data_IF_803728236002
#
_entry.id   IF_803728236002
#
_cell.length_a   1.000
_cell.length_b   1.000
_cell.length_c   1.000
_cell.angle_alpha   90.00
_cell.angle_beta   90.00
_cell.angle_gamma   90.00
#
_symmetry.space_group_name_H-M   'P 1'
#
loop_
_entity.id
_entity.type
_entity.pdbx_description
1 polymer ?
#
# COMPACT_ATOMS: atom_id res chain seq x y z
N UNK A 1 -26.68 11.59 -21.66
CA UNK A 1 -25.02 11.90 -21.58
C UNK A 1 -24.67 11.25 -20.22
N UNK A 2 -25.18 11.37 -18.94
CA UNK A 2 -24.28 10.63 -18.00
C UNK A 2 -24.29 9.51 -17.60
N UNK A 3 -25.18 8.87 -18.36
CA UNK A 3 -25.13 7.14 -17.93
C UNK A 3 -23.95 6.87 -19.01
N UNK A 4 -24.06 7.25 -20.05
CA UNK A 4 -22.75 6.81 -21.28
C UNK A 4 -21.44 6.57 -20.68
N UNK A 5 -21.34 8.08 -19.91
CA UNK A 5 -20.25 8.36 -19.56
C UNK A 5 -19.34 7.40 -18.28
N UNK A 6 -20.32 6.70 -17.20
CA UNK A 6 -20.36 5.66 -16.06
C UNK A 6 -20.44 4.28 -16.89
N UNK A 7 -20.62 4.40 -18.01
CA UNK A 7 -20.43 2.56 -18.51
C UNK A 7 -19.69 2.90 -19.12
N UNK A 8 -18.58 3.80 -19.80
CA UNK A 8 -17.76 3.74 -20.66
C UNK A 8 -16.31 3.43 -19.54
N UNK A 9 -16.25 4.51 -18.18
CA UNK A 9 -15.44 4.17 -17.32
C UNK A 9 -14.91 3.30 -16.44
N UNK A 10 -16.44 2.28 -16.42
CA UNK A 10 -16.54 1.09 -15.97
C UNK A 10 -15.89 0.00 -16.90
N UNK A 11 -16.25 -0.29 -17.68
CA UNK A 11 -15.62 -0.75 -19.15
C UNK A 11 -14.11 -0.72 -19.27
N UNK A 12 -13.67 0.54 -19.52
CA UNK A 12 -12.10 0.79 -19.43
C UNK A 12 -11.43 0.63 -18.08
N UNK A 13 -12.25 0.30 -16.99
CA UNK A 13 -11.63 -0.35 -15.62
C UNK A 13 -11.52 -1.38 -15.91
N UNK A 14 -11.91 -1.84 -16.54
CA UNK A 14 -11.71 -3.86 -16.16
C UNK A 14 -11.14 -4.52 -18.16
N UNK A 15 -11.11 -3.41 -19.19
CA UNK A 15 -11.09 -4.04 -20.32
C UNK A 15 -9.18 -3.75 -20.60
N UNK A 16 -8.32 -3.01 -19.71
CA UNK A 16 -7.48 -2.12 -20.43
C UNK A 16 -6.32 -2.73 -18.92
N UNK A 17 -5.05 -3.44 -19.13
CA UNK A 17 -3.98 -3.89 -18.11
C UNK A 17 -3.85 -2.72 -17.06
N UNK A 18 -3.95 -1.38 -17.20
CA UNK A 18 -3.73 -0.19 -16.36
C UNK A 18 -5.07 0.18 -15.41
N UNK A 19 -6.41 -0.16 -16.17
CA UNK A 19 -7.74 -0.33 -15.59
C UNK A 19 -7.42 -1.63 -14.82
N UNK A 20 -7.06 -2.47 -15.02
CA UNK A 20 -7.53 -4.19 -13.93
C UNK A 20 -6.31 -3.60 -12.92
N UNK A 21 -5.22 -3.17 -12.81
CA UNK A 21 -4.30 -2.83 -12.05
C UNK A 21 -4.62 -1.80 -11.14
N UNK A 22 -5.58 -0.98 -11.70
CA UNK A 22 -6.01 0.34 -10.58
C UNK A 22 -7.42 -0.42 -9.86
N UNK A 23 -8.12 -0.85 -10.92
CA UNK A 23 -9.17 -1.51 -10.10
C UNK A 23 -8.59 -2.00 -8.54
N UNK A 24 -7.75 -3.33 -9.07
CA UNK A 24 -7.57 -4.41 -7.66
C UNK A 24 -6.94 -3.34 -7.08
N UNK A 25 -5.93 -2.43 -7.24
CA UNK A 25 -5.30 -1.59 -6.13
C UNK A 25 -6.65 -0.73 -5.51
N UNK A 26 -7.69 -0.49 -5.82
CA UNK A 26 -8.51 0.30 -5.14
C UNK A 26 -9.22 -0.52 -4.50
N UNK A 27 -9.51 -2.06 -4.41
CA UNK A 27 -10.28 -3.10 -4.21
C UNK A 27 -9.84 -3.30 -2.87
N UNK A 28 -8.29 -3.68 -2.88
CA UNK A 28 -7.78 -4.04 -1.78
C UNK A 28 -7.16 -2.75 -1.11
N UNK A 29 -7.01 -1.41 -0.96
CA UNK A 29 -7.13 -0.58 -0.30
C UNK A 29 -8.20 -0.45 0.52
N UNK A 30 -9.91 -0.66 -0.36
CA UNK A 30 -11.04 -0.44 0.37
C UNK A 30 -11.02 -1.60 2.02
N UNK A 31 -10.60 -2.71 0.77
CA UNK A 31 -10.97 -3.92 1.92
C UNK A 31 -9.80 -3.29 3.52
N UNK A 32 -8.56 -3.00 3.19
CA UNK A 32 -7.72 -2.42 4.63
C UNK A 32 -8.16 -1.60 4.42
N UNK A 33 -8.94 -0.57 4.19
CA UNK A 33 -9.52 0.31 5.14
C UNK A 33 -11.03 0.44 5.67
N UNK A 34 -11.49 -0.67 5.17
CA UNK A 34 -12.77 -1.36 6.17
C UNK A 34 -12.40 -2.01 7.15
N UNK A 35 -11.58 -2.66 7.36
CA UNK A 35 -11.02 -3.96 8.78
C UNK A 35 -10.22 -2.74 9.69
N UNK A 36 -9.89 -1.43 8.97
CA UNK A 36 -9.52 -0.55 10.68
C UNK A 36 -10.10 -0.37 11.70
N UNK A 37 -9.18 -0.56 12.59
CA UNK A 37 -9.70 -0.61 14.25
C UNK A 37 -8.95 0.04 15.32
N UNK A 38 -9.72 0.97 15.68
CA UNK A 38 -8.30 1.90 16.72
C UNK A 38 -7.83 1.09 17.77
N UNK A 39 -6.96 1.52 17.69
CA UNK A 39 -5.58 1.08 18.58
C UNK A 39 -6.17 1.13 20.20
N UNK A 40 -6.92 2.14 20.68
CA UNK A 40 -7.33 2.22 21.67
C UNK A 40 -8.04 1.29 22.54
N UNK A 41 -8.97 0.55 21.15
CA UNK A 41 -10.03 -0.25 20.95
C UNK A 41 -9.23 -1.61 21.23
N UNK A 42 -8.60 -2.13 20.43
CA UNK A 42 -7.82 -2.93 20.46
C UNK A 42 -6.51 -3.26 21.72
N UNK A 43 -6.16 -2.26 22.32
CA UNK A 43 -5.32 -2.37 23.58
C UNK A 43 -6.28 -2.57 24.47
N UNK A 44 -7.54 -2.67 24.77
CA UNK A 44 -8.77 -2.63 25.56
C UNK A 44 -9.24 -3.67 25.59
N UNK A 45 -9.41 -4.19 23.98
CA UNK A 45 -9.69 -5.46 23.88
C UNK A 45 -9.34 -7.26 23.93
N UNK A 46 -9.48 -7.68 25.47
CA UNK A 46 -9.29 -8.87 25.72
C UNK A 46 -8.52 -9.65 25.08
N UNK A 47 -9.62 -9.95 23.58
CA UNK A 47 -9.69 -10.95 22.75
C UNK A 47 -7.79 -10.36 21.82
N UNK A 48 -7.11 -9.21 21.69
CA UNK A 48 -6.08 -9.08 21.18
C UNK A 48 -5.01 -10.04 22.21
N UNK A 49 -3.82 -10.61 21.09
CA UNK A 49 -3.18 -11.06 22.02
C UNK A 49 -2.23 -10.27 22.01
N UNK A 50 -1.51 -10.86 23.27
CA UNK A 50 -0.17 -10.14 24.18
C UNK A 50 0.69 -9.61 23.61
N UNK A 51 1.07 -10.14 22.59
CA UNK A 51 2.29 -9.57 21.34
C UNK A 51 1.90 -8.08 20.88
N UNK A 52 0.20 -8.66 20.44
CA UNK A 52 -0.06 -7.39 19.43
C UNK A 52 -0.49 -6.31 20.41
N UNK A 53 -1.11 -6.50 21.52
CA UNK A 53 -1.34 -5.78 22.24
C UNK A 53 -0.03 -4.69 23.07
N UNK A 54 1.51 -5.25 23.21
CA UNK A 54 2.49 -4.64 23.37
C UNK A 54 2.86 -3.71 22.86
N UNK A 55 2.82 -4.12 21.02
CA UNK A 55 3.48 -3.59 19.99
C UNK A 55 1.99 -2.22 19.84
N UNK A 56 1.21 -2.42 20.20
CA UNK A 56 0.26 -1.54 20.10
C UNK A 56 0.04 0.25 21.21
N UNK A 57 0.26 -0.85 22.15
CA UNK A 57 0.95 0.61 23.15
C UNK A 57 2.12 1.05 23.24
N UNK A 58 3.21 0.61 22.56
CA UNK A 58 4.18 1.14 22.27
C UNK A 58 3.94 2.71 20.89
N UNK A 59 3.23 2.02 19.99
CA UNK A 59 2.71 2.64 19.12
C UNK A 59 2.04 4.19 19.38
N UNK A 60 1.27 4.11 20.97
CA UNK A 60 0.53 5.14 21.80
C UNK A 60 1.74 5.77 22.18
N UNK A 61 2.12 5.00 22.91
CA UNK A 61 3.78 5.54 23.66
C UNK A 61 4.73 6.64 22.54
N UNK A 62 4.51 5.78 21.53
CA UNK A 62 5.94 6.66 21.03
C UNK A 62 5.22 8.08 20.37
N UNK A 63 3.81 8.07 19.72
CA UNK A 63 2.92 8.87 20.22
C UNK A 63 2.86 10.04 20.57
N UNK A 64 2.67 9.57 22.04
CA UNK A 64 2.61 10.69 23.15
C UNK A 64 4.37 10.92 23.62
N UNK A 65 5.08 10.65 23.16
CA UNK A 65 6.41 11.24 22.89
C UNK A 65 6.69 12.20 22.04
N UNK A 66 6.15 11.89 20.78
CA UNK A 66 6.57 12.69 20.06
C UNK A 66 5.44 14.14 20.12
N UNK A 67 4.51 13.99 20.39
CA UNK A 67 3.46 15.42 20.69
C UNK A 67 4.31 15.91 22.22
N UNK A 68 4.18 15.42 23.58
CA UNK A 68 4.72 15.71 24.87
C UNK A 68 5.65 16.06 24.83
N UNK A 69 6.91 15.58 24.36
CA UNK A 69 8.15 16.20 24.37
C UNK A 69 9.01 16.74 23.47
N UNK A 70 8.76 16.07 22.56
CA UNK A 70 9.10 16.53 20.69
C UNK A 70 8.24 18.11 20.06
N UNK A 71 7.52 18.12 20.26
CA UNK A 71 6.16 19.16 20.07
C UNK A 71 6.07 18.88 18.68
N UNK A 72 6.37 17.44 18.38
CA UNK A 72 5.90 17.14 16.77
C UNK A 72 4.72 17.16 16.77
N UNK A 73 3.54 17.70 15.67
CA UNK A 73 2.13 17.10 15.58
C UNK A 73 1.61 15.85 15.56
N UNK A 74 1.74 15.29 16.58
CA UNK A 74 0.83 14.08 16.62
C UNK A 74 -0.66 13.80 15.82
N UNK A 75 -1.03 14.02 14.76
CA UNK A 75 -2.52 14.09 14.54
C UNK A 75 -3.29 12.66 14.28
N UNK A 76 -3.97 12.61 14.08
CA UNK A 76 -4.66 11.44 14.06
C UNK A 76 -3.76 10.31 13.42
N UNK A 77 -2.53 10.05 12.86
CA UNK A 77 -2.10 9.44 12.08
C UNK A 77 -1.40 8.11 13.17
N UNK A 78 -1.64 7.05 13.36
CA UNK A 78 -0.89 5.81 13.29
C UNK A 78 -1.88 5.83 14.73
N UNK A 79 -2.91 6.01 14.80
CA UNK A 79 -3.97 5.85 15.66
C UNK A 79 -5.36 4.57 15.30
N UNK A 80 -4.57 4.19 13.79
CA UNK A 80 -5.65 3.05 13.44
C UNK A 80 -4.85 1.74 12.99
N UNK A 81 -5.60 0.63 13.34
CA UNK A 81 -4.54 -0.75 13.02
C UNK A 81 -5.58 -1.55 12.20
N UNK A 82 -5.07 -2.57 11.17
CA UNK A 82 -5.67 -3.16 10.45
C UNK A 82 -4.90 -4.73 10.20
N UNK A 83 -5.21 -5.57 10.83
CA UNK A 83 -4.72 -6.47 10.88
C UNK A 83 -5.07 -7.58 9.81
N UNK A 84 -3.24 -7.75 9.48
CA UNK A 84 -3.42 -8.25 7.52
C UNK A 84 -3.57 -9.74 8.31
N UNK A 85 -4.14 -11.18 7.02
CA UNK A 85 -4.22 -12.66 7.03
C UNK A 85 -2.59 -12.93 6.54
N UNK A 86 -1.73 -12.17 6.02
CA UNK A 86 -0.40 -12.59 5.61
C UNK A 86 0.71 -11.64 6.33
N UNK A 87 1.74 -11.54 6.18
CA UNK A 87 2.73 -10.94 6.73
C UNK A 87 3.23 -9.88 5.67
N UNK A 88 2.73 -10.15 4.56
CA UNK A 88 3.07 -9.42 3.46
C UNK A 88 1.95 -9.24 2.41
N UNK A 89 1.77 -7.34 3.12
CA UNK A 89 0.63 -6.51 2.08
C UNK A 89 0.64 -6.72 0.38
N UNK A 90 1.77 -6.47 0.12
CA UNK A 90 2.17 -5.51 -0.86
C UNK A 90 3.56 -6.38 -1.48
N UNK A 91 3.78 -7.12 -3.05
CA UNK A 91 5.25 -6.79 -3.70
C UNK A 91 5.55 -5.58 -4.29
N UNK A 92 6.44 -4.89 -3.82
CA UNK A 92 6.90 -3.99 -4.85
C UNK A 92 7.77 -4.20 -5.70
N UNK A 93 8.13 -4.11 -6.74
CA UNK A 93 8.92 -4.02 -7.89
C UNK A 93 9.63 -2.88 -8.24
N UNK A 94 10.83 -3.05 -8.45
CA UNK A 94 11.86 -1.91 -9.14
C UNK A 94 12.92 -2.82 -9.42
N UNK A 95 13.23 -1.62 -11.02
CA UNK A 95 14.43 -2.37 -12.15
C UNK A 95 15.28 -1.23 -12.27
N UNK A 96 17.02 -1.29 -12.38
CA UNK A 96 17.32 -0.25 -12.92
C UNK A 96 17.99 -0.96 -14.05
N UNK A 97 18.92 -0.47 -15.37
CA UNK A 97 19.46 -0.88 -16.36
C UNK A 97 21.13 -1.36 -15.83
N UNK A 98 21.30 -2.78 -16.19
CA UNK A 98 22.55 -3.47 -16.00
C UNK A 98 24.12 -2.59 -15.85
N UNK A 99 23.91 -1.55 -17.12
CA UNK A 99 25.03 -0.63 -16.88
C UNK A 99 24.60 0.91 -16.96
N UNK A 100 23.42 1.35 -16.17
CA UNK A 100 23.50 2.70 -15.68
C UNK A 100 22.48 2.69 -14.87
N UNK A 101 22.46 3.64 -14.31
CA UNK A 101 21.37 4.05 -13.16
C UNK A 101 20.44 4.70 -13.48
N UNK A 102 19.93 4.00 -14.16
CA UNK A 102 18.57 4.56 -14.63
C UNK A 102 17.50 3.32 -14.36
N UNK A 103 16.44 3.68 -13.57
CA UNK A 103 15.22 2.74 -13.25
C UNK A 103 14.39 2.98 -14.17
N UNK A 104 14.18 1.99 -14.24
CA UNK A 104 12.52 1.19 -14.83
C UNK A 104 11.35 2.13 -14.54
N UNK A 105 10.95 2.25 -14.82
CA UNK A 105 9.45 3.70 -14.59
C UNK A 105 8.12 2.92 -15.48
N UNK A 106 7.07 3.53 -14.48
CA UNK A 106 6.17 2.71 -14.81
C UNK A 106 5.18 4.35 -14.81
N UNK A 107 3.92 5.07 -16.01
CA UNK A 107 3.02 5.97 -16.11
C UNK A 107 1.94 5.66 -15.24
N UNK A 108 1.34 6.68 -14.35
CA UNK A 108 -0.14 6.62 -13.83
C UNK A 108 -1.09 7.85 -14.22
N UNK A 109 -2.09 8.19 -14.63
CA UNK A 109 -2.82 8.74 -14.86
C UNK A 109 -2.78 10.03 -14.32
N UNK A 110 -2.48 10.02 -13.08
CA UNK A 110 -2.75 10.84 -11.87
C UNK A 110 -1.19 11.46 -11.41
N UNK A 111 -0.38 10.36 -11.04
CA UNK A 111 0.90 10.40 -10.34
C UNK A 111 1.75 10.78 -11.10
N UNK A 112 2.11 10.55 -12.62
CA UNK A 112 2.97 10.42 -13.43
C UNK A 112 3.79 8.93 -13.47
N UNK A 113 5.12 9.45 -13.72
CA UNK A 113 6.38 8.04 -13.96
C UNK A 113 6.31 8.13 -12.99
N UNK A 114 6.80 6.68 -12.13
CA UNK A 114 7.51 6.47 -10.73
C UNK A 114 8.30 5.00 -11.19
N UNK A 115 9.40 4.97 -9.97
CA UNK A 115 10.83 4.09 -10.33
C UNK A 115 10.14 3.10 -9.52
N UNK A 116 9.08 2.53 -9.73
CA UNK A 116 8.29 1.30 -8.73
C UNK A 116 6.97 0.93 -8.97
N UNK A 117 6.73 -0.82 -8.84
CA UNK A 117 5.37 -0.76 -9.05
C UNK A 117 4.82 -1.33 -7.87
N UNK A 118 4.00 -1.75 -7.28
CA UNK A 118 3.33 -2.48 -6.40
C UNK A 118 2.32 -3.40 -6.73
N UNK A 119 2.24 -4.68 -5.93
CA UNK A 119 1.06 -5.63 -6.83
C UNK A 119 0.60 -6.45 -5.37
N UNK A 120 -0.68 -6.06 -5.47
CA UNK A 120 -1.19 -6.97 -4.34
C UNK A 120 -1.76 -8.73 -5.00
N UNK A 121 -1.44 -8.64 -6.28
CA UNK A 121 -1.45 -9.91 -6.79
C UNK A 121 0.40 -10.15 -7.27
N UNK A 122 0.54 -11.23 -6.04
CA UNK A 122 1.78 -11.74 -6.22
C UNK A 122 2.23 -12.20 -7.40
N UNK A 123 1.33 -13.33 -8.17
CA UNK A 123 1.41 -13.93 -9.60
C UNK A 123 1.63 -12.68 -10.58
N UNK A 124 0.83 -11.99 -10.44
CA UNK A 124 1.40 -10.83 -10.89
C UNK A 124 2.45 -9.97 -11.10
N UNK A 125 2.68 -9.72 -9.85
CA UNK A 125 4.64 -9.23 -9.59
C UNK A 125 5.60 -10.12 -10.31
N UNK A 126 5.20 -11.70 -10.07
CA UNK A 126 6.19 -12.25 -10.64
C UNK A 126 6.62 -12.71 -11.78
N UNK A 127 5.22 -12.43 -12.39
CA UNK A 127 5.05 -12.11 -14.07
C UNK A 127 5.63 -10.90 -14.39
N UNK A 128 5.65 -9.70 -13.93
CA UNK A 128 5.82 -8.47 -14.06
C UNK A 128 7.55 -8.58 -13.80
N UNK A 129 7.97 -8.85 -12.71
CA UNK A 129 9.58 -8.96 -12.50
C UNK A 129 10.60 -9.71 -13.63
N UNK A 130 9.34 -11.03 -14.27
CA UNK A 130 10.39 -11.85 -15.48
C UNK A 130 10.60 -11.10 -16.83
N UNK A 131 9.07 -10.59 -17.15
CA UNK A 131 9.02 -9.50 -18.29
C UNK A 131 10.19 -8.27 -17.85
N UNK A 132 10.63 -7.56 -16.50
CA UNK A 132 11.56 -6.61 -16.73
C UNK A 132 13.09 -7.08 -16.88
N UNK A 133 13.05 -8.21 -16.45
CA UNK A 133 13.93 -8.66 -16.57
C UNK A 133 14.67 -9.39 -17.74
N UNK A 134 13.38 -9.49 -18.71
CA UNK A 134 13.77 -10.34 -20.00
C UNK A 134 14.24 -8.85 -20.72
N UNK A 135 13.67 -8.13 -20.58
CA UNK A 135 14.16 -6.25 -21.20
C UNK A 135 15.63 -6.09 -20.62
N UNK A 136 15.82 -6.67 -20.00
CA UNK A 136 17.55 -6.64 -19.62
C UNK A 136 17.90 -5.61 -18.62
N UNK A 137 16.79 -5.52 -17.69
CA UNK A 137 16.92 -4.75 -16.21
C UNK A 137 17.08 -5.74 -15.36
N UNK A 138 18.04 -5.56 -14.51
CA UNK A 138 18.38 -5.88 -12.97
C UNK A 138 17.16 -5.53 -12.10
N UNK A 139 16.38 -6.56 -11.68
CA UNK A 139 15.32 -6.24 -10.93
C UNK A 139 15.27 -6.69 -9.28
N UNK A 140 14.15 -6.20 -8.65
CA UNK A 140 14.27 -6.19 -7.13
C UNK A 140 12.53 -6.22 -6.46
N UNK A 141 12.43 -7.27 -6.42
CA UNK A 141 11.07 -7.48 -5.91
C UNK A 141 11.13 -8.26 -4.12
N UNK A 142 10.38 -7.33 -3.83
CA UNK A 142 10.47 -7.15 -2.34
C UNK A 142 9.07 -7.35 -1.78
N UNK A 143 8.86 -7.50 -0.74
CA UNK A 143 7.51 -7.43 0.45
C UNK A 143 7.61 -6.31 1.01
N UNK A 144 6.07 -5.68 1.00
CA UNK A 144 6.31 -4.53 2.08
C UNK A 144 4.90 -4.81 3.14
N UNK A 145 5.32 -5.07 4.18
CA UNK A 145 3.99 -5.45 5.59
C UNK A 145 3.70 -3.92 5.60
N UNK A 146 3.45 -2.66 5.14
CA UNK A 146 2.85 -1.66 5.17
C UNK A 146 2.47 -0.63 4.12
N UNK A 147 1.54 -0.05 4.22
CA UNK A 147 1.00 0.53 2.72
C UNK A 147 0.61 2.04 3.61
N UNK A 148 1.18 3.10 2.92
CA UNK A 148 0.69 4.48 2.79
C UNK A 148 0.25 5.09 1.95
N UNK A 149 -1.04 5.81 2.43
CA UNK A 149 -1.51 6.71 1.02
C UNK A 149 -1.23 8.03 1.43
N UNK A 150 -0.03 8.33 1.74
CA UNK A 150 0.77 9.56 1.75
C UNK A 150 0.01 10.65 2.26
N UNK A 151 -0.94 10.17 3.30
CA UNK A 151 -1.67 11.47 4.08
C UNK A 151 -2.99 11.53 3.61
N UNK A 152 -3.49 10.77 2.45
CA UNK A 152 -4.64 11.29 2.17
C UNK A 152 -5.70 10.18 2.90
N UNK A 153 -5.20 9.56 3.85
CA UNK A 153 -6.30 8.69 4.29
C UNK A 153 -5.29 8.40 5.85
N UNK A 154 -6.14 8.27 7.13
CA UNK A 154 -5.24 7.93 8.38
C UNK A 154 -5.07 6.42 8.14
N UNK A 155 -4.05 6.43 7.52
CA UNK A 155 -2.89 5.38 7.42
C UNK A 155 -2.62 4.52 8.58
N UNK A 156 -3.36 3.00 8.22
CA UNK A 156 -3.37 2.02 9.49
C UNK A 156 -2.04 1.25 9.77
#
# INVERSE_FOLDING_TARGET
>A
MVMGILGGTAILAVATPMGRYLSRGAWEEGKILSRRRSIDVLVADAATSPGTRAKLQLVLAARRFAADSLGLPAKDVFTQFTKLDHDTLVLVLSGTRRDALVPASWWFPIVGRVPYKGFFDFEAAMRAERRLADDGYDTYLRPSPAFSTLGWFNDP
#
